data_IF_728319686309
#
_entry.id   IF_728319686309
#
_cell.length_a   1.000
_cell.length_b   1.000
_cell.length_c   1.000
_cell.angle_alpha   90.00
_cell.angle_beta   90.00
_cell.angle_gamma   90.00
#
_symmetry.space_group_name_H-M   'P 1'
#
loop_
_entity.id
_entity.type
_entity.pdbx_description
1 polymer ?
#
# COMPACT_ATOMS: atom_id res chain seq x y z
N UNK A 1 -13.37 -7.24 -28.02
CA UNK A 1 -11.75 -7.42 -29.13
C UNK A 1 -12.05 -8.68 -29.69
N UNK A 2 -11.78 -8.91 -30.85
CA UNK A 2 -12.49 -9.63 -31.73
C UNK A 2 -11.81 -11.19 -31.64
N UNK A 3 -11.41 -11.42 -30.33
CA UNK A 3 -11.33 -12.87 -30.01
C UNK A 3 -10.05 -13.29 -30.05
N UNK A 4 -9.36 -12.16 -30.29
CA UNK A 4 -7.59 -12.92 -29.87
C UNK A 4 -6.31 -12.46 -29.21
N UNK A 5 -7.07 -11.33 -28.07
CA UNK A 5 -6.03 -11.13 -26.98
C UNK A 5 -6.95 -11.76 -25.83
N UNK A 6 -6.00 -11.91 -24.65
CA UNK A 6 -6.49 -12.90 -23.56
C UNK A 6 -5.67 -12.01 -22.38
N UNK A 7 -6.25 -11.82 -21.17
CA UNK A 7 -5.96 -10.65 -20.21
C UNK A 7 -6.19 -11.71 -19.25
N UNK A 8 -4.85 -11.22 -18.50
CA UNK A 8 -4.85 -12.10 -16.72
C UNK A 8 -4.43 -10.92 -15.96
N UNK A 9 -5.29 -10.55 -14.90
CA UNK A 9 -5.32 -9.59 -14.20
C UNK A 9 -5.26 -9.62 -12.57
N UNK A 10 -4.10 -8.44 -12.11
CA UNK A 10 -4.94 -8.64 -10.54
C UNK A 10 -4.94 -7.13 -10.04
N UNK A 11 -6.12 -6.96 -9.75
CA UNK A 11 -6.26 -5.45 -9.47
C UNK A 11 -7.69 -5.33 -10.27
N UNK A 12 -7.67 -3.62 -9.83
CA UNK A 12 -8.84 -2.83 -10.49
C UNK A 12 -8.89 -1.45 -10.85
N UNK A 13 -9.80 -1.29 -11.86
CA UNK A 13 -9.67 -0.08 -12.64
C UNK A 13 -11.05 0.57 -11.96
N UNK A 14 -10.83 1.78 -11.55
CA UNK A 14 -11.89 2.48 -10.54
C UNK A 14 -12.61 3.05 -12.01
N UNK A 15 -12.16 4.04 -12.65
CA UNK A 15 -12.60 4.38 -13.82
C UNK A 15 -13.01 3.70 -14.87
N UNK A 16 -13.30 2.30 -14.69
CA UNK A 16 -13.45 1.51 -16.11
C UNK A 16 -14.91 2.33 -16.59
N UNK A 17 -15.65 2.62 -15.72
CA UNK A 17 -17.07 3.35 -16.48
C UNK A 17 -17.08 4.38 -17.54
N UNK A 18 -15.94 5.59 -16.97
CA UNK A 18 -16.16 6.53 -17.56
C UNK A 18 -15.06 6.14 -19.10
N UNK A 19 -14.14 5.37 -19.32
CA UNK A 19 -13.85 5.19 -19.99
C UNK A 19 -14.35 3.77 -21.16
N UNK A 20 -14.98 3.07 -20.33
CA UNK A 20 -16.34 2.47 -21.30
C UNK A 20 -16.98 3.50 -22.52
N UNK A 21 -17.70 4.39 -21.44
CA UNK A 21 -17.79 5.65 -22.60
C UNK A 21 -16.94 6.09 -23.55
N UNK A 22 -16.16 6.05 -23.18
CA UNK A 22 -15.22 6.69 -24.62
C UNK A 22 -14.73 5.60 -25.51
N UNK A 23 -14.98 4.37 -25.07
CA UNK A 23 -14.61 3.23 -26.55
C UNK A 23 -15.55 3.43 -27.38
N UNK A 24 -14.43 3.04 -28.90
CA UNK A 24 -15.80 2.77 -30.12
C UNK A 24 -16.89 1.89 -29.69
N UNK A 25 -17.44 1.97 -30.51
CA UNK A 25 -18.65 0.68 -30.21
C UNK A 25 -18.81 -0.51 -30.50
N UNK A 26 -18.59 -1.51 -28.96
CA UNK A 26 -18.37 -3.03 -29.07
C UNK A 26 -18.99 -3.30 -28.09
N UNK A 27 -19.84 -4.73 -28.51
CA UNK A 27 -20.45 -5.24 -27.54
C UNK A 27 -19.33 -5.47 -26.32
N UNK A 28 -19.53 -4.67 -25.05
CA UNK A 28 -18.77 -5.75 -23.75
C UNK A 28 -19.32 -6.61 -23.76
N UNK A 29 -18.73 -8.44 -23.61
CA UNK A 29 -18.80 -9.27 -23.20
C UNK A 29 -19.27 -9.52 -21.75
N UNK A 30 -18.50 -8.73 -20.89
CA UNK A 30 -18.58 -8.86 -19.07
C UNK A 30 -19.12 -7.52 -18.83
N UNK A 31 -18.71 -7.24 -17.56
CA UNK A 31 -19.36 -5.91 -16.64
C UNK A 31 -17.79 -5.63 -16.22
N UNK A 32 -16.73 -6.74 -16.12
CA UNK A 32 -15.56 -6.40 -15.89
C UNK A 32 -14.74 -5.11 -16.35
N UNK A 33 -14.28 -4.61 -15.14
CA UNK A 33 -13.34 -3.50 -15.13
C UNK A 33 -11.97 -3.99 -16.01
N UNK A 34 -11.37 -4.91 -16.07
CA UNK A 34 -10.20 -5.98 -16.64
C UNK A 34 -10.57 -5.81 -18.14
N UNK A 35 -11.68 -6.11 -18.66
CA UNK A 35 -12.61 -6.04 -20.00
C UNK A 35 -11.95 -4.91 -20.83
N UNK A 36 -12.71 -3.65 -19.99
CA UNK A 36 -12.32 -2.24 -20.10
C UNK A 36 -10.55 -1.99 -20.02
N UNK A 37 -9.92 -2.28 -19.84
CA UNK A 37 -8.85 -1.96 -19.64
C UNK A 37 -7.96 -2.72 -20.92
N UNK A 38 -8.28 -4.44 -21.22
CA UNK A 38 -8.12 -5.08 -22.46
C UNK A 38 -8.63 -3.76 -23.60
N UNK A 39 -9.82 -3.58 -23.92
CA UNK A 39 -10.54 -2.94 -25.13
C UNK A 39 -9.40 -1.90 -24.88
N UNK A 40 -9.47 -0.83 -24.39
CA UNK A 40 -8.48 0.38 -24.45
C UNK A 40 -7.58 0.21 -24.92
N UNK A 41 -6.31 -1.15 -24.16
CA UNK A 41 -5.16 -0.95 -24.94
C UNK A 41 -5.44 -1.97 -26.24
N UNK A 42 -6.08 -2.78 -26.51
CA UNK A 42 -6.18 -2.97 -28.06
C UNK A 42 -6.70 -2.16 -28.77
N UNK A 43 -7.70 -1.21 -28.78
CA UNK A 43 -8.18 0.39 -29.65
C UNK A 43 -7.30 1.04 -29.36
N UNK A 44 -6.13 1.41 -28.51
CA UNK A 44 -5.42 2.99 -28.44
C UNK A 44 -3.54 2.59 -28.31
N UNK A 45 -3.50 1.17 -28.22
CA UNK A 45 -2.30 1.22 -27.81
C UNK A 45 -1.77 0.78 -26.59
N UNK A 46 -0.45 0.11 -25.94
CA UNK A 46 -0.02 0.46 -24.80
C UNK A 46 -0.02 1.06 -23.84
N UNK A 47 0.45 2.42 -24.49
CA UNK A 47 0.49 3.87 -24.33
C UNK A 47 -0.93 4.63 -23.47
N UNK A 48 -1.99 3.90 -23.74
CA UNK A 48 -3.73 3.95 -23.05
C UNK A 48 -3.31 3.31 -21.90
N UNK A 49 -2.44 2.64 -21.62
CA UNK A 49 -2.36 2.32 -19.62
C UNK A 49 -2.23 3.90 -19.07
N UNK A 50 -1.74 4.85 -19.62
CA UNK A 50 -2.06 6.34 -18.77
C UNK A 50 -3.46 6.86 -18.37
N UNK A 51 -4.40 6.16 -19.29
CA UNK A 51 -5.87 6.39 -18.78
C UNK A 51 -6.38 5.70 -17.72
N UNK A 52 -5.50 4.37 -17.10
CA UNK A 52 -6.67 3.96 -16.25
C UNK A 52 -6.07 4.79 -14.75
N UNK A 53 -7.29 4.88 -14.13
CA UNK A 53 -6.96 4.94 -12.40
C UNK A 53 -7.86 3.59 -12.03
N UNK A 54 -6.45 3.09 -11.00
CA UNK A 54 -6.75 1.77 -10.30
C UNK A 54 -4.92 0.97 -9.86
N UNK A 55 -5.14 0.31 -8.98
CA UNK A 55 -4.50 -0.76 -8.99
C UNK A 55 -4.03 -1.63 -9.82
N UNK A 56 -3.15 -1.88 -10.24
CA UNK A 56 -3.04 -3.23 -11.36
C UNK A 56 -1.80 -4.09 -11.69
N UNK A 57 -1.31 -5.18 -11.86
CA UNK A 57 -0.52 -5.78 -12.54
C UNK A 57 -1.18 -6.69 -13.66
N UNK A 58 -0.81 -6.26 -14.86
CA UNK A 58 -1.54 -6.95 -16.34
C UNK A 58 -0.28 -7.74 -17.10
N UNK A 59 -1.09 -9.14 -17.66
CA UNK A 59 -0.39 -9.54 -18.67
C UNK A 59 -1.31 -9.77 -19.56
N UNK A 60 -0.99 -9.29 -21.02
CA UNK A 60 -2.26 -9.70 -21.62
C UNK A 60 -1.20 -10.48 -23.14
N UNK A 61 -1.99 -11.59 -23.78
CA UNK A 61 -1.04 -12.20 -24.74
C UNK A 61 -2.00 -12.45 -25.98
N UNK A 62 -1.48 -12.17 -27.46
CA UNK A 62 -2.65 -12.48 -28.42
C UNK A 62 -2.06 -13.43 -28.98
N UNK A 63 -2.86 -14.31 -30.46
CA UNK A 63 -2.66 -15.16 -30.75
C UNK A 63 -1.61 -14.67 -31.90
N UNK A 64 -1.46 -13.50 -32.64
CA UNK A 64 -0.42 -12.57 -33.63
C UNK A 64 1.09 -12.53 -32.90
N UNK A 65 1.13 -12.60 -31.59
CA UNK A 65 2.29 -13.08 -30.57
C UNK A 65 2.75 -12.20 -29.90
N UNK A 66 1.56 -10.86 -29.99
CA UNK A 66 1.52 -9.63 -28.95
C UNK A 66 1.54 -10.38 -27.75
N UNK A 67 1.87 -9.55 -26.56
CA UNK A 67 2.16 -9.38 -25.49
C UNK A 67 2.82 -8.38 -24.95
N UNK A 68 2.12 -8.26 -23.66
CA UNK A 68 2.37 -6.85 -22.56
C UNK A 68 2.38 -7.45 -21.24
N UNK A 69 3.30 -6.82 -20.01
CA UNK A 69 2.99 -7.06 -19.12
C UNK A 69 3.08 -5.47 -18.35
N UNK A 70 2.41 -4.87 -17.70
CA UNK A 70 2.60 -3.95 -17.18
C UNK A 70 2.09 -3.78 -15.64
N UNK A 71 2.56 -2.87 -14.90
CA UNK A 71 1.85 -2.42 -13.68
C UNK A 71 1.41 -0.90 -13.31
N UNK A 72 0.73 -0.90 -11.96
CA UNK A 72 0.11 0.29 -11.83
C UNK A 72 1.53 1.31 -11.28
N UNK A 73 1.07 2.76 -12.04
CA UNK A 73 1.72 3.56 -11.16
C UNK A 73 2.73 3.46 -10.32
N UNK A 74 2.35 3.69 -9.02
CA UNK A 74 2.32 3.53 -7.51
C UNK A 74 3.15 1.84 -7.11
N UNK A 75 2.84 1.15 -7.96
CA UNK A 75 2.89 -0.70 -7.75
C UNK A 75 2.45 -1.01 -6.44
N UNK A 76 1.22 -0.71 -6.53
CA UNK A 76 0.04 -1.29 -5.79
C UNK A 76 0.05 -2.97 -5.51
N UNK A 77 0.28 -3.01 -6.71
CA UNK A 77 0.04 -4.66 -7.00
C UNK A 77 2.01 -4.97 -7.66
N UNK A 78 1.90 -6.13 -6.77
CA UNK A 78 3.29 -6.63 -7.09
C UNK A 78 2.91 -7.44 -8.57
N UNK A 79 4.40 -7.32 -9.07
CA UNK A 79 4.72 -8.06 -10.52
C UNK A 79 6.48 -8.19 -10.27
N UNK A 80 6.79 -8.85 -10.47
CA UNK A 80 8.26 -9.73 -10.40
C UNK A 80 8.41 -10.00 -12.10
N UNK A 81 9.67 -10.23 -12.89
CA UNK A 81 9.89 -10.49 -13.67
C UNK A 81 11.70 -10.82 -13.75
N UNK A 82 11.77 -12.06 -14.43
CA UNK A 82 12.84 -12.48 -15.35
C UNK A 82 13.17 -13.14 -15.96
N UNK A 83 14.63 -12.44 -16.76
CA UNK A 83 14.86 -12.67 -18.41
C UNK A 83 16.40 -13.36 -18.48
N UNK A 84 16.51 -14.82 -19.67
CA UNK A 84 17.36 -15.32 -19.49
C UNK A 84 17.50 -16.16 -20.46
N UNK A 85 18.60 -16.21 -21.50
CA UNK A 85 18.13 -16.45 -22.67
C UNK A 85 17.07 -16.85 -23.50
N UNK A 86 17.00 -14.98 -24.02
CA UNK A 86 15.61 -14.64 -24.62
C UNK A 86 14.12 -15.07 -24.29
N UNK A 87 14.39 -15.54 -23.11
CA UNK A 87 13.19 -15.64 -22.77
C UNK A 87 12.66 -14.90 -21.56
N UNK A 88 11.32 -14.26 -21.16
CA UNK A 88 11.07 -13.31 -20.21
C UNK A 88 9.78 -13.94 -19.36
N UNK A 89 9.98 -14.26 -18.12
CA UNK A 89 8.54 -14.44 -17.63
C UNK A 89 8.20 -13.91 -16.36
N UNK A 90 6.68 -13.61 -15.92
CA UNK A 90 5.98 -12.71 -15.43
C UNK A 90 5.52 -13.88 -13.87
N UNK A 91 5.26 -12.87 -13.10
CA UNK A 91 4.69 -13.93 -11.97
C UNK A 91 4.32 -12.63 -10.76
N UNK A 92 3.13 -12.40 -10.11
CA UNK A 92 2.95 -11.78 -8.71
C UNK A 92 3.74 -12.13 -7.75
N UNK A 93 4.78 -13.22 -7.44
CA UNK A 93 5.47 -13.81 -6.21
C UNK A 93 6.62 -14.10 -6.46
N UNK A 94 7.58 -14.16 -6.03
CA UNK A 94 8.91 -14.63 -6.38
C UNK A 94 8.71 -16.18 -6.14
N UNK A 95 8.84 -16.28 -5.23
CA UNK A 95 8.14 -18.02 -5.18
C UNK A 95 7.86 -18.48 -6.54
N UNK A 96 7.13 -18.34 -7.14
CA UNK A 96 6.38 -18.56 -8.33
C UNK A 96 7.86 -19.01 -9.71
N UNK A 97 8.79 -18.44 -9.47
CA UNK A 97 10.30 -18.71 -10.23
C UNK A 97 10.54 -19.91 -9.53
N UNK A 98 11.03 -20.95 -10.71
CA UNK A 98 11.84 -21.80 -10.15
C UNK A 98 13.15 -21.61 -9.62
N UNK A 99 14.12 -22.84 -8.45
CA UNK A 99 15.19 -22.15 -7.86
C UNK A 99 16.29 -21.38 -9.26
N UNK A 100 16.41 -22.49 -10.13
CA UNK A 100 17.33 -21.92 -11.44
C UNK A 100 17.03 -20.47 -12.01
N UNK A 101 15.51 -19.90 -11.78
CA UNK A 101 15.26 -19.06 -12.44
C UNK A 101 15.48 -17.48 -11.09
N UNK A 102 15.63 -17.88 -10.17
CA UNK A 102 15.45 -16.96 -8.64
C UNK A 102 16.69 -15.80 -8.72
N UNK A 103 17.93 -15.83 -9.24
CA UNK A 103 19.05 -15.27 -9.37
C UNK A 103 18.83 -14.37 -10.46
N UNK A 104 17.79 -13.99 -11.13
CA UNK A 104 17.65 -13.43 -12.29
C UNK A 104 16.58 -12.93 -11.88
N UNK A 105 15.47 -12.97 -10.80
CA UNK A 105 14.11 -12.25 -10.50
C UNK A 105 14.51 -10.66 -10.04
N UNK A 106 13.55 -9.96 -10.45
CA UNK A 106 13.87 -8.65 -10.25
C UNK A 106 12.14 -7.67 -9.95
N UNK A 107 12.02 -7.11 -9.52
CA UNK A 107 11.04 -6.00 -9.11
C UNK A 107 10.60 -5.59 -10.45
N UNK A 108 9.25 -5.61 -11.02
CA UNK A 108 8.96 -4.91 -12.05
C UNK A 108 8.66 -3.77 -11.95
N UNK A 109 9.07 -2.52 -12.70
CA UNK A 109 8.97 -1.32 -12.23
C UNK A 109 7.78 -0.51 -12.41
N UNK A 110 7.48 -0.37 -11.49
CA UNK A 110 5.77 0.80 -11.07
C UNK A 110 5.97 1.80 -12.76
N UNK A 111 4.55 1.68 -12.83
CA UNK A 111 4.28 2.45 -14.06
C UNK A 111 5.11 2.56 -15.63
N UNK A 112 5.52 0.96 -15.32
CA UNK A 112 5.66 0.71 -16.89
C UNK A 112 5.31 -0.44 -17.58
N UNK A 113 5.40 -0.73 -18.62
CA UNK A 113 4.88 -1.46 -19.54
C UNK A 113 6.35 -2.12 -20.00
N UNK A 114 6.05 -3.68 -20.41
CA UNK A 114 7.07 -4.13 -21.22
C UNK A 114 6.41 -5.14 -22.71
N UNK A 115 7.19 -4.80 -23.44
CA UNK A 115 6.91 -5.45 -25.14
C UNK A 115 8.00 -6.18 -25.63
N UNK A 116 7.82 -7.42 -26.13
CA UNK A 116 9.20 -8.37 -27.27
C UNK A 116 9.66 -7.47 -27.64
N UNK A 117 8.80 -6.53 -28.29
CA UNK A 117 9.52 -5.23 -29.29
C UNK A 117 10.36 -3.85 -28.49
N UNK A 118 9.23 -3.80 -28.29
CA UNK A 118 9.68 -1.80 -27.22
C UNK A 118 10.52 -2.08 -26.28
N UNK A 119 10.55 -3.37 -25.42
CA UNK A 119 11.07 -3.54 -24.14
C UNK A 119 10.31 -2.80 -22.95
N UNK A 120 11.28 -2.32 -22.25
CA UNK A 120 10.70 -1.74 -20.79
C UNK A 120 10.38 -0.39 -21.35
N UNK A 121 8.73 0.55 -21.11
CA UNK A 121 8.43 1.52 -21.42
C UNK A 121 8.13 2.59 -20.04
N UNK A 122 7.93 3.73 -19.39
CA UNK A 122 7.46 4.31 -18.89
C UNK A 122 5.86 4.76 -19.55
N UNK A 123 4.84 4.54 -18.72
CA UNK A 123 3.95 5.45 -19.13
C UNK A 123 3.50 6.54 -18.39
N UNK A 124 3.42 6.23 -16.91
CA UNK A 124 2.82 7.02 -15.90
C UNK A 124 4.47 6.85 -14.55
N UNK A 125 4.17 7.90 -13.78
CA UNK A 125 4.76 7.92 -12.50
C UNK A 125 3.93 8.53 -11.50
N UNK A 126 4.11 7.78 -10.16
CA UNK A 126 3.48 7.82 -9.11
C UNK A 126 3.63 9.93 -8.28
N UNK A 127 5.12 9.99 -9.24
CA UNK A 127 5.49 11.12 -8.81
C UNK A 127 5.42 11.87 -9.70
N UNK A 128 4.67 13.17 -10.12
CA UNK A 128 4.65 14.09 -11.36
C UNK A 128 5.98 14.90 -11.08
N UNK A 129 6.57 15.32 -11.94
CA UNK A 129 7.46 16.32 -12.37
C UNK A 129 7.33 17.91 -11.50
N UNK A 130 8.25 18.31 -10.39
CA UNK A 130 7.88 19.47 -9.52
C UNK A 130 7.36 20.37 -10.51
N UNK A 131 7.55 20.75 -11.91
CA UNK A 131 6.80 21.73 -12.59
C UNK A 131 5.18 21.93 -13.16
N UNK A 132 5.20 20.55 -12.82
CA UNK A 132 3.86 19.91 -13.46
C UNK A 132 2.89 20.02 -12.13
N UNK A 133 3.37 19.91 -11.00
CA UNK A 133 2.77 20.23 -9.51
C UNK A 133 1.93 21.35 -9.50
N UNK A 134 0.44 21.85 -8.95
CA UNK A 134 -0.17 22.98 -8.27
C UNK A 134 0.66 23.42 -7.44
N UNK A 135 1.15 24.62 -7.84
CA UNK A 135 1.94 25.69 -7.04
C UNK A 135 1.22 26.37 -6.01
N UNK A 136 1.04 26.21 -4.94
CA UNK A 136 0.78 26.90 -3.72
C UNK A 136 1.52 27.82 -3.56
N UNK A 137 1.12 29.23 -2.93
CA UNK A 137 2.13 30.58 -1.86
C UNK A 137 1.69 29.92 -0.83
N UNK A 138 2.51 29.38 0.15
CA UNK A 138 2.08 29.31 1.70
C UNK A 138 3.80 29.13 1.90
N UNK A 139 3.49 29.50 3.30
CA UNK A 139 5.09 29.56 4.20
C UNK A 139 5.93 28.01 4.44
N UNK A 140 7.06 28.11 4.22
CA UNK A 140 7.91 27.30 4.61
C UNK A 140 7.89 26.63 6.41
N UNK A 141 7.89 27.54 7.03
CA UNK A 141 7.74 27.30 8.60
C UNK A 141 6.74 26.89 8.73
N UNK A 142 7.26 25.84 9.80
CA UNK A 142 6.34 24.62 10.37
C UNK A 142 5.43 25.08 11.29
N UNK A 143 4.26 24.40 11.51
CA UNK A 143 3.06 24.84 12.23
C UNK A 143 1.83 26.27 11.57
N UNK A 144 2.53 26.62 10.46
CA UNK A 144 1.64 27.76 9.68
C UNK A 144 0.26 27.63 9.55
N UNK A 145 -0.33 28.99 9.68
CA UNK A 145 -1.73 28.68 9.48
C UNK A 145 -2.18 28.18 8.00
N UNK A 146 -3.13 27.10 8.35
CA UNK A 146 -3.67 26.47 6.87
C UNK A 146 -4.79 27.38 6.31
N UNK A 147 -4.97 27.88 5.07
CA UNK A 147 -6.54 28.03 4.94
C UNK A 147 -7.20 27.33 4.82
N UNK A 148 -8.41 28.02 4.68
CA UNK A 148 -9.78 27.24 4.56
C UNK A 148 -9.80 26.44 3.65
N UNK A 149 -9.70 27.20 2.10
CA UNK A 149 -9.91 26.53 1.22
C UNK A 149 -8.67 25.52 0.89
N UNK A 150 -7.72 25.50 1.22
CA UNK A 150 -6.96 23.93 1.30
C UNK A 150 -7.14 23.13 1.84
N UNK A 151 -8.00 23.37 3.58
CA UNK A 151 -8.49 22.28 3.68
C UNK A 151 -9.71 21.82 3.43
N UNK A 152 -10.60 22.24 2.53
CA UNK A 152 -11.54 22.06 1.83
C UNK A 152 -11.01 21.18 0.40
N UNK A 153 -9.88 21.65 0.03
CA UNK A 153 -9.70 20.32 -0.95
C UNK A 153 -9.12 19.65 -0.30
N UNK A 154 -8.30 19.71 -0.21
CA UNK A 154 -7.83 18.07 1.29
C UNK A 154 -8.95 17.35 1.71
N UNK A 155 -9.59 17.81 1.82
CA UNK A 155 -11.31 16.95 2.88
C UNK A 155 -11.59 16.46 1.46
N UNK A 156 -12.23 17.20 0.54
CA UNK A 156 -12.83 17.14 -0.72
C UNK A 156 -12.28 16.22 -1.82
N UNK A 157 -11.15 16.02 -1.67
CA UNK A 157 -10.48 14.80 -2.21
C UNK A 157 -9.73 13.83 -1.62
N UNK A 158 -10.05 13.38 -0.49
CA UNK A 158 -9.58 12.23 0.04
C UNK A 158 -11.60 11.92 -0.22
N UNK A 159 -12.59 12.45 0.72
CA UNK A 159 -13.88 11.91 0.35
C UNK A 159 -13.81 11.08 -1.03
N UNK A 160 -13.44 12.12 -2.32
CA UNK A 160 -13.76 11.98 -3.74
C UNK A 160 -12.78 10.24 -4.13
N UNK A 161 -11.42 9.64 -3.67
CA UNK A 161 -10.77 9.00 -3.58
C UNK A 161 -11.72 7.43 -2.52
N UNK A 162 -11.72 7.90 -1.49
CA UNK A 162 -12.87 6.82 -0.64
C UNK A 162 -13.63 6.76 -1.26
N UNK A 163 -14.70 7.08 -1.81
CA UNK A 163 -15.77 7.28 -2.39
C UNK A 163 -15.90 5.99 -4.17
N UNK A 164 -14.47 6.66 -4.80
CA UNK A 164 -14.77 6.01 -5.96
C UNK A 164 -13.86 4.41 -5.66
N UNK A 165 -13.07 3.93 -4.59
CA UNK A 165 -12.66 2.96 -4.23
C UNK A 165 -13.83 2.08 -3.55
N UNK A 166 -14.91 2.50 -2.98
CA UNK A 166 -15.96 2.16 -2.73
C UNK A 166 -16.82 1.28 -3.47
N UNK A 167 -16.25 1.21 -4.61
CA UNK A 167 -17.01 0.70 -5.79
C UNK A 167 -16.80 -0.98 -5.91
N UNK A 168 -17.84 -1.70 -6.33
CA UNK A 168 -17.53 -3.33 -6.38
C UNK A 168 -18.98 -3.79 -6.37
N UNK A 169 -18.96 -5.29 -6.53
CA UNK A 169 -20.62 -5.81 -6.47
C UNK A 169 -20.31 -6.62 -5.31
N UNK A 170 -19.33 -6.30 -4.39
CA UNK A 170 -19.14 -7.31 -2.70
C UNK A 170 -18.79 -5.97 -1.70
N UNK A 171 -19.63 -6.73 -0.64
CA UNK A 171 -18.96 -4.97 0.76
C UNK A 171 -17.71 -4.67 0.66
N UNK A 172 -17.96 -3.64 1.19
CA UNK A 172 -16.17 -2.77 0.95
C UNK A 172 -15.95 -2.88 2.59
N UNK A 173 -15.02 -3.13 3.49
CA UNK A 173 -14.97 -3.03 5.03
C UNK A 173 -13.67 -2.31 5.15
N UNK A 174 -13.83 -1.75 6.43
CA UNK A 174 -12.40 -0.75 6.99
C UNK A 174 -11.28 -1.70 7.41
N UNK A 175 -10.16 -1.85 7.71
CA UNK A 175 -9.21 -1.90 8.76
C UNK A 175 -9.32 -0.70 9.58
N UNK A 176 -9.49 -0.86 10.67
CA UNK A 176 -9.79 0.53 11.97
C UNK A 176 -9.02 -0.15 12.97
N UNK A 177 -7.61 0.89 13.22
CA UNK A 177 -6.67 1.04 13.91
C UNK A 177 -6.72 1.54 15.38
N UNK A 178 -7.70 2.58 14.83
CA UNK A 178 -8.21 3.89 15.63
C UNK A 178 -7.22 5.20 15.80
N UNK A 179 -6.26 4.82 14.63
CA UNK A 179 -5.06 5.86 14.40
C UNK A 179 -6.04 6.91 13.45
N UNK A 180 -4.82 8.33 13.12
CA UNK A 180 -5.90 9.07 12.33
C UNK A 180 -6.47 8.92 11.14
N UNK A 181 -5.78 7.92 10.22
CA UNK A 181 -5.59 7.39 9.06
C UNK A 181 -6.91 7.02 8.10
N UNK A 182 -7.02 5.41 9.60
CA UNK A 182 -7.83 4.63 9.48
C UNK A 182 -9.07 5.24 9.79
N UNK A 183 -9.11 6.10 10.73
CA UNK A 183 -10.33 6.75 11.40
C UNK A 183 -11.15 6.93 10.48
N UNK A 184 -10.37 8.34 9.51
CA UNK A 184 -11.07 9.15 8.54
C UNK A 184 -11.20 8.16 7.39
N UNK A 185 -10.78 7.47 6.74
CA UNK A 185 -11.16 6.33 5.82
C UNK A 185 -12.53 5.44 6.40
N UNK A 186 -12.60 5.14 7.65
CA UNK A 186 -13.87 5.05 7.99
C UNK A 186 -14.86 5.87 8.40
N UNK A 187 -14.60 6.86 8.72
CA UNK A 187 -15.47 7.83 8.80
C UNK A 187 -16.06 8.56 7.38
N UNK A 188 -15.98 8.12 6.06
CA UNK A 188 -15.77 8.84 5.03
C UNK A 188 -16.69 7.86 4.59
N UNK A 189 -15.82 6.26 4.34
CA UNK A 189 -16.82 5.05 4.22
C UNK A 189 -18.26 4.99 4.78
N UNK A 190 -18.03 4.92 6.60
CA UNK A 190 -19.41 5.04 6.94
C UNK A 190 -20.72 5.77 6.76
N UNK A 191 -20.13 7.28 5.96
CA UNK A 191 -21.31 7.91 5.23
C UNK A 191 -21.64 7.53 3.97
N UNK A 192 -20.76 6.82 3.37
CA UNK A 192 -21.62 6.50 2.10
C UNK A 192 -22.83 5.56 2.41
N UNK A 193 -22.23 4.63 3.38
CA UNK A 193 -22.70 3.12 3.79
C UNK A 193 -24.49 3.79 4.40
N UNK A 194 -24.27 4.90 5.62
CA UNK A 194 -25.40 5.85 5.93
C UNK A 194 -26.48 6.26 4.79
N UNK A 195 -25.78 6.63 3.91
CA UNK A 195 -26.55 7.02 2.62
C UNK A 195 -27.61 6.25 1.55
N UNK A 196 -26.96 5.10 2.22
CA UNK A 196 -27.60 4.00 1.05
C UNK A 196 -28.51 3.28 2.03
N UNK A 197 -28.45 3.25 3.31
CA UNK A 197 -29.34 2.96 4.84
C UNK A 197 -28.19 1.52 5.22
N UNK A 198 -27.24 1.24 4.88
CA UNK A 198 -26.47 0.42 5.45
C UNK A 198 -25.33 0.87 6.32
N UNK A 199 -24.76 -0.32 7.25
CA UNK A 199 -23.94 -0.11 7.87
C UNK A 199 -22.41 -0.89 7.26
N UNK A 200 -21.64 0.09 7.33
CA UNK A 200 -19.53 -0.51 7.56
C UNK A 200 -19.23 -1.29 7.95
N UNK A 201 -19.03 -2.21 7.86
CA UNK A 201 -18.10 -3.44 8.62
C UNK A 201 -16.63 -2.98 8.78
N UNK A 202 -16.40 -2.82 10.15
CA UNK A 202 -15.05 -2.28 10.53
C UNK A 202 -14.07 -3.82 11.12
N UNK A 203 -12.94 -3.97 11.05
CA UNK A 203 -12.20 -4.55 11.30
C UNK A 203 -10.58 -4.29 11.97
N UNK A 204 -10.92 -4.58 13.48
CA UNK A 204 -9.06 -4.85 14.41
C UNK A 204 -8.75 -5.58 14.54
N UNK A 205 -7.75 -5.51 14.82
CA UNK A 205 -6.51 -6.53 15.86
C UNK A 205 -5.85 -6.32 16.35
N UNK A 206 -5.38 -7.04 17.74
CA UNK A 206 -4.57 -7.04 18.58
C UNK A 206 -4.31 -7.14 19.70
N UNK A 207 -3.63 -7.59 20.95
CA UNK A 207 -3.48 -7.99 22.10
C UNK A 207 -5.03 -7.67 22.80
N UNK A 208 -4.87 -8.56 23.75
CA UNK A 208 -6.10 -8.40 24.53
C UNK A 208 -5.63 -7.00 25.22
N UNK A 209 -6.33 -5.68 25.60
CA UNK A 209 -6.53 -4.52 25.78
C UNK A 209 -5.10 -3.47 25.23
N UNK A 210 -5.05 -4.14 24.02
CA UNK A 210 -3.79 -3.03 23.25
C UNK A 210 -4.55 -1.46 23.11
N UNK A 211 -3.82 -0.82 23.33
CA UNK A 211 -4.20 0.37 23.14
C UNK A 211 -4.78 0.92 21.38
N UNK A 212 -4.77 -0.04 20.96
CA UNK A 212 -5.32 0.19 19.13
C UNK A 212 -6.63 -0.44 19.42
N UNK A 213 -6.69 -1.61 19.84
CA UNK A 213 -7.79 -2.24 20.17
C UNK A 213 -9.00 -1.38 21.15
N UNK A 214 -8.87 -0.40 22.00
CA UNK A 214 -9.73 0.12 22.80
C UNK A 214 -10.07 1.78 21.84
N UNK A 215 -9.13 2.27 20.92
CA UNK A 215 -9.47 3.03 20.17
C UNK A 215 -9.93 3.14 19.16
N UNK A 216 -9.85 1.59 17.97
CA UNK A 216 -10.92 1.65 17.41
C UNK A 216 -12.28 1.07 17.53
N UNK A 217 -12.23 0.29 19.09
CA UNK A 217 -13.32 0.15 19.37
C UNK A 217 -14.29 1.37 19.48
N UNK A 218 -13.58 2.59 20.23
CA UNK A 218 -14.17 3.55 20.81
C UNK A 218 -14.65 4.87 19.14
N UNK A 219 -14.13 4.50 18.05
CA UNK A 219 -14.50 5.16 16.72
C UNK A 219 -15.39 4.45 15.97
N UNK A 220 -15.62 3.19 15.95
CA UNK A 220 -16.59 2.48 15.82
C UNK A 220 -17.75 2.50 16.52
N UNK A 221 -17.55 2.80 17.87
CA UNK A 221 -19.24 3.21 18.19
C UNK A 221 -19.87 4.39 17.87
N UNK A 222 -18.85 5.32 18.17
CA UNK A 222 -19.34 6.39 17.25
C UNK A 222 -19.74 6.81 15.81
N UNK A 223 -19.01 6.16 14.87
CA UNK A 223 -19.62 5.75 13.91
C UNK A 223 -20.95 5.04 13.25
N UNK A 224 -21.52 4.35 14.34
CA UNK A 224 -21.98 3.38 14.32
C UNK A 224 -21.53 2.33 13.48
N UNK A 225 -20.77 1.94 13.13
CA UNK A 225 -20.54 0.49 12.12
C UNK A 225 -20.89 -0.81 12.87
N UNK A 226 -20.48 -1.55 12.21
CA UNK A 226 -20.37 -3.10 12.68
C UNK A 226 -19.09 -3.51 12.78
N UNK A 227 -18.62 -3.49 14.20
CA UNK A 227 -16.87 -3.40 14.55
C UNK A 227 -16.63 -5.23 14.66
N UNK A 228 -15.59 -5.88 13.89
CA UNK A 228 -15.28 -7.14 14.62
C UNK A 228 -14.01 -6.84 15.17
N UNK A 229 -13.49 -7.75 15.94
CA UNK A 229 -12.34 -7.62 16.73
C UNK A 229 -11.57 -8.83 16.61
N UNK A 230 -10.19 -9.12 16.31
CA UNK A 230 -9.25 -10.56 16.67
C UNK A 230 -8.98 -9.62 17.63
N UNK A 231 -8.59 -10.62 18.59
CA UNK A 231 -7.55 -10.96 19.87
C UNK A 231 -7.21 -12.02 19.54
N UNK A 232 -5.40 -11.76 19.56
CA UNK A 232 -4.40 -12.56 19.18
C UNK A 232 -3.40 -12.82 20.55
N UNK A 233 -2.96 -14.12 20.75
CA UNK A 233 -1.96 -14.06 21.87
C UNK A 233 -0.53 -14.15 21.49
N UNK A 234 0.69 -13.90 22.30
CA UNK A 234 2.32 -14.18 21.88
C UNK A 234 2.17 -14.91 21.27
N UNK A 235 1.71 -16.22 21.39
CA UNK A 235 1.95 -17.55 20.44
C UNK A 235 1.43 -17.12 19.58
N UNK A 236 0.28 -16.70 19.11
CA UNK A 236 -0.15 -16.93 17.95
C UNK A 236 0.41 -15.68 17.46
N UNK A 237 0.80 -14.88 17.38
CA UNK A 237 1.79 -14.04 16.71
C UNK A 237 3.58 -14.67 16.47
N UNK A 238 3.88 -15.69 17.19
CA UNK A 238 5.26 -16.32 16.61
C UNK A 238 4.94 -17.61 16.15
N UNK A 239 3.51 -18.26 15.87
CA UNK A 239 3.12 -19.39 15.49
C UNK A 239 3.08 -18.95 14.05
N UNK A 240 2.74 -17.82 14.01
CA UNK A 240 2.27 -16.90 12.59
C UNK A 240 3.43 -16.97 11.38
N UNK A 241 4.79 -16.35 11.98
CA UNK A 241 5.36 -15.53 11.91
C UNK A 241 6.41 -16.75 10.86
N UNK A 242 6.50 -17.51 10.46
CA UNK A 242 7.38 -18.12 9.41
C UNK A 242 7.14 -18.31 8.37
N UNK A 243 5.02 -18.17 8.47
CA UNK A 243 4.34 -18.29 7.30
C UNK A 243 4.49 -16.70 6.67
N UNK A 244 4.32 -15.70 8.19
CA UNK A 244 4.22 -14.69 7.10
C UNK A 244 5.55 -13.59 6.56
N UNK A 245 6.71 -14.28 7.00
CA UNK A 245 7.87 -14.04 5.87
C UNK A 245 8.27 -14.62 4.67
N UNK A 246 7.76 -16.08 4.69
CA UNK A 246 6.77 -16.47 2.76
C UNK A 246 6.03 -16.01 2.34
N UNK A 247 4.98 -15.13 2.79
CA UNK A 247 3.54 -15.00 2.58
C UNK A 247 3.90 -13.53 1.91
N UNK A 248 4.87 -12.58 2.33
CA UNK A 248 5.61 -11.47 2.00
C UNK A 248 6.63 -11.09 1.24
N UNK A 249 7.55 -12.36 1.47
CA UNK A 249 8.44 -12.43 0.68
C UNK A 249 9.54 -11.48 0.95
N UNK A 250 9.55 -11.05 2.16
CA UNK A 250 10.60 -10.35 2.48
C UNK A 250 11.19 -10.37 4.13
N UNK A 251 12.34 -9.83 4.81
CA UNK A 251 12.72 -10.20 6.01
C UNK A 251 13.32 -8.84 6.40
N UNK A 252 12.47 -7.88 6.08
CA UNK A 252 13.16 -6.93 6.31
C UNK A 252 12.28 -6.58 7.97
N UNK A 253 13.02 -6.15 9.50
CA UNK A 253 12.54 -6.29 10.52
C UNK A 253 11.24 -5.04 10.71
N UNK A 254 10.73 -3.91 9.80
CA UNK A 254 10.03 -3.38 10.53
C UNK A 254 8.66 -3.90 9.77
N UNK A 255 9.01 -4.37 8.29
CA UNK A 255 7.48 -4.83 7.61
C UNK A 255 7.21 -6.13 8.37
N UNK A 256 8.23 -7.15 8.69
CA UNK A 256 7.89 -8.31 9.18
C UNK A 256 7.21 -8.44 10.54
N UNK A 257 7.23 -7.31 11.40
CA UNK A 257 6.52 -7.29 12.68
C UNK A 257 4.98 -6.45 12.56
N UNK A 258 4.70 -5.80 11.47
CA UNK A 258 3.69 -5.13 11.10
C UNK A 258 2.51 -6.12 10.49
N UNK A 259 3.68 -7.10 9.49
CA UNK A 259 2.97 -7.91 8.43
C UNK A 259 2.10 -8.91 9.47
N UNK A 260 2.45 -9.56 10.68
CA UNK A 260 2.39 -10.82 11.72
C UNK A 260 0.81 -9.97 11.94
N UNK A 261 0.43 -9.01 12.59
CA UNK A 261 -0.83 -9.04 13.00
C UNK A 261 -1.90 -8.49 11.91
N UNK A 262 -1.32 -7.88 10.63
CA UNK A 262 -2.07 -7.70 9.49
C UNK A 262 -2.63 -8.86 8.91
N UNK A 263 -1.44 -9.80 9.08
CA UNK A 263 -1.91 -10.99 7.98
C UNK A 263 -3.09 -11.78 9.16
N UNK A 264 -2.80 -11.52 10.64
CA UNK A 264 -4.16 -12.22 11.34
C UNK A 264 -5.34 -11.64 11.33
N UNK A 265 -5.32 -10.44 11.35
CA UNK A 265 -6.39 -9.42 10.96
C UNK A 265 -7.10 -9.84 9.57
N UNK A 266 -6.15 -9.94 8.56
CA UNK A 266 -6.64 -10.22 6.68
C UNK A 266 -7.27 -11.86 7.42
N UNK A 267 -6.98 -12.78 7.83
CA UNK A 267 -7.65 -13.86 7.78
C UNK A 267 -8.81 -14.11 8.53
N UNK A 268 -8.80 -13.21 9.24
CA UNK A 268 -9.90 -12.82 9.69
C UNK A 268 -11.25 -12.24 8.99
N UNK A 269 -10.74 -11.56 8.53
CA UNK A 269 -11.73 -10.08 7.69
C UNK A 269 -11.96 -10.90 6.50
N UNK A 270 -11.65 -11.46 5.63
CA UNK A 270 -11.82 -12.57 4.83
C UNK A 270 -12.69 -13.39 4.67
N UNK A 271 -13.53 -13.55 6.03
CA UNK A 271 -14.57 -14.57 6.37
C UNK A 271 -15.95 -13.58 6.17
N UNK A 272 -15.83 -12.29 6.41
CA UNK A 272 -16.72 -11.19 6.13
C UNK A 272 -16.80 -10.48 4.90
N UNK A 273 -16.17 -9.98 4.67
CA UNK A 273 -15.82 -8.85 3.40
C UNK A 273 -14.66 -9.61 2.09
N UNK A 274 -14.84 -9.05 0.92
CA UNK A 274 -13.73 -9.44 -0.15
C UNK A 274 -12.62 -8.24 -0.32
N UNK A 275 -13.39 -7.04 0.25
CA UNK A 275 -12.12 -5.85 -0.49
C UNK A 275 -12.53 -4.97 1.11
N UNK A 276 -11.29 -4.68 1.41
CA UNK A 276 -10.99 -3.30 2.55
C UNK A 276 -10.39 -2.39 2.16
N UNK A 277 -10.86 -1.01 2.71
CA UNK A 277 -9.87 -0.25 2.19
C UNK A 277 -8.82 0.16 3.57
N UNK A 278 -7.90 1.18 3.37
CA UNK A 278 -6.63 0.81 4.79
C UNK A 278 -6.17 2.33 4.75
N UNK A 279 -5.73 2.77 5.71
CA UNK A 279 -5.12 3.99 5.77
C UNK A 279 -3.28 4.13 4.88
N UNK A 280 -3.19 3.01 4.13
CA UNK A 280 -1.86 3.73 3.94
C UNK A 280 -1.56 4.29 2.75
N UNK A 281 -0.43 5.22 2.78
CA UNK A 281 0.00 5.86 2.34
C UNK A 281 0.13 7.59 2.99
N UNK A 282 -0.84 7.77 4.08
CA UNK A 282 -0.84 9.04 4.57
C UNK A 282 0.26 9.53 5.13
N UNK A 283 1.16 8.67 5.91
CA UNK A 283 2.13 9.37 6.32
C UNK A 283 3.52 9.72 5.35
N UNK A 284 3.31 9.30 4.12
CA UNK A 284 4.43 9.34 2.98
C UNK A 284 3.76 10.49 2.58
N UNK A 285 2.59 11.02 1.92
CA UNK A 285 2.01 11.99 1.61
C UNK A 285 1.57 13.49 2.47
N UNK A 286 1.31 13.25 3.98
CA UNK A 286 1.20 14.28 4.61
C UNK A 286 2.51 14.76 5.80
N UNK A 287 3.50 13.97 5.52
CA UNK A 287 4.94 14.00 6.54
C UNK A 287 4.32 13.79 8.00
N UNK A 288 3.38 12.38 7.51
CA UNK A 288 3.06 11.86 9.46
C UNK A 288 4.59 10.72 9.83
N UNK A 289 5.85 10.51 9.54
CA UNK A 289 6.60 10.26 10.30
C UNK A 289 7.38 10.87 11.49
N UNK A 290 7.57 10.77 12.05
CA UNK A 290 8.48 11.81 13.56
C UNK A 290 9.90 12.12 12.94
N UNK A 291 10.53 11.34 12.29
CA UNK A 291 11.56 11.70 11.64
C UNK A 291 11.78 13.03 10.68
N UNK A 292 10.99 13.06 9.90
CA UNK A 292 10.49 14.30 9.06
C UNK A 292 10.21 15.90 9.63
N UNK A 293 10.54 15.54 10.84
CA UNK A 293 10.10 16.97 12.20
C UNK A 293 11.55 17.39 11.94
N UNK A 294 12.68 16.85 11.49
CA UNK A 294 14.21 17.38 11.14
C UNK A 294 14.54 18.25 10.00
N UNK A 295 13.51 18.09 9.19
CA UNK A 295 13.39 18.70 7.99
C UNK A 295 13.69 20.05 8.41
N UNK A 296 14.81 20.59 7.29
CA UNK A 296 14.68 22.03 7.83
C UNK A 296 14.08 22.94 6.55
N UNK A 297 13.90 22.46 5.16
CA UNK A 297 14.10 23.29 4.10
C UNK A 297 12.81 21.87 2.82
N UNK A 298 12.21 23.13 2.45
CA UNK A 298 11.28 22.31 1.48
C UNK A 298 11.23 21.15 0.57
N UNK A 299 12.55 21.86 -0.01
CA UNK A 299 13.30 21.34 -1.20
C UNK A 299 13.93 19.41 -0.05
N UNK A 300 14.30 19.89 0.81
CA UNK A 300 14.58 18.33 1.83
C UNK A 300 13.37 17.51 1.96
N UNK A 301 12.59 18.01 2.13
CA UNK A 301 11.38 17.41 3.01
C UNK A 301 10.86 16.78 1.62
N UNK A 302 10.36 17.42 0.24
CA UNK A 302 9.55 17.13 -0.77
C UNK A 302 10.50 16.27 -1.26
N UNK A 303 12.44 15.92 -1.26
CA UNK A 303 12.55 14.97 -1.62
C UNK A 303 12.47 14.02 -1.27
N UNK A 304 11.95 13.78 0.42
CA UNK A 304 12.17 12.73 1.04
C UNK A 304 10.76 12.27 0.44
N UNK A 305 10.04 12.40 0.52
CA UNK A 305 8.56 12.09 0.40
C UNK A 305 8.08 11.43 -0.96
N UNK A 306 9.15 12.09 -1.32
CA UNK A 306 9.09 11.51 -3.14
C UNK A 306 9.82 9.95 -3.07
N UNK A 307 11.12 10.06 -1.97
CA UNK A 307 12.10 8.95 -2.32
C UNK A 307 10.95 7.95 -1.21
N UNK A 308 10.07 8.62 -0.39
CA UNK A 308 9.39 7.03 0.35
C UNK A 308 8.34 6.78 -0.78
N UNK A 309 7.22 7.90 -1.04
CA UNK A 309 6.11 6.99 -2.27
C UNK A 309 6.64 6.45 -2.99
N UNK A 310 8.12 6.65 -3.86
CA UNK A 310 8.76 5.69 -4.68
C UNK A 310 9.08 4.10 -3.87
N UNK A 311 9.51 3.86 -3.09
CA UNK A 311 10.03 3.17 -2.24
C UNK A 311 9.16 2.04 -1.96
N UNK A 312 7.52 2.68 -1.86
CA UNK A 312 6.53 2.01 -0.92
C UNK A 312 5.89 0.89 -1.63
N UNK A 313 6.07 0.18 -3.12
CA UNK A 313 6.16 -1.19 -3.71
C UNK A 313 6.88 -2.07 -3.12
N UNK A 314 7.77 -1.78 -2.87
CA UNK A 314 8.54 -3.06 -1.86
C UNK A 314 8.48 -2.67 -0.46
N UNK A 315 7.61 -2.06 0.14
CA UNK A 315 7.53 -2.39 1.83
C UNK A 315 6.17 -2.01 1.94
N UNK A 316 5.59 -0.65 2.47
CA UNK A 316 3.95 -1.24 2.83
C UNK A 316 2.99 -1.55 1.95
N UNK A 317 3.38 -1.57 0.40
CA UNK A 317 2.59 -2.24 -0.10
C UNK A 317 2.64 -3.24 -0.68
N UNK A 318 3.88 -3.89 -0.42
CA UNK A 318 3.87 -5.59 -0.39
C UNK A 318 3.50 -5.96 0.86
N UNK A 319 3.63 -5.43 1.98
CA UNK A 319 2.76 -6.12 2.78
C UNK A 319 1.41 -6.01 2.58
N UNK A 320 1.10 -4.79 2.35
CA UNK A 320 -0.79 -4.86 2.56
C UNK A 320 -1.20 -5.86 1.80
N UNK A 321 -0.56 -5.69 0.47
CA UNK A 321 -1.45 -6.49 -0.96
C UNK A 321 -1.16 -8.54 0.00
N UNK A 322 -0.03 -8.57 -0.33
CA UNK A 322 0.52 -10.24 0.42
C UNK A 322 -0.13 -10.50 1.30
N UNK A 323 -0.54 -9.97 2.44
CA UNK A 323 -0.72 -10.47 3.91
C UNK A 323 -2.50 -10.32 3.31
N UNK A 324 -3.13 -9.61 2.83
CA UNK A 324 -4.57 -9.24 2.31
C UNK A 324 -5.03 -10.72 1.42
N UNK A 325 -3.85 -10.83 0.29
CA UNK A 325 -4.42 -11.65 -1.17
C UNK A 325 -4.18 -13.36 -0.43
N UNK A 326 -3.28 -13.78 0.67
CA UNK A 326 -3.22 -14.78 0.68
C UNK A 326 -4.15 -15.12 1.44
N UNK A 327 -5.37 -14.59 1.58
CA UNK A 327 -6.86 -15.04 2.29
C UNK A 327 -7.65 -14.76 1.31
N UNK A 328 -7.30 -14.00 -0.05
CA UNK A 328 -8.49 -13.63 -1.17
C UNK A 328 -9.19 -12.24 -0.55
N UNK A 329 -8.62 -11.72 0.14
CA UNK A 329 -9.02 -10.02 0.60
C UNK A 329 -8.36 -9.41 0.19
N UNK A 330 -9.15 -7.96 -1.10
CA UNK A 330 -8.41 -6.93 -1.61
C UNK A 330 -8.53 -5.72 -0.87
N UNK A 331 -7.00 -5.32 -0.23
CA UNK A 331 -6.36 -4.35 0.23
C UNK A 331 -6.80 -2.80 -0.91
N UNK A 332 -7.59 -1.90 -0.85
CA UNK A 332 -7.72 -1.05 -1.03
C UNK A 332 -7.19 0.94 -0.65
N UNK A 333 -6.16 1.36 -1.36
CA UNK A 333 -5.29 2.28 -0.53
C UNK A 333 -5.68 3.81 -1.40
N UNK A 334 -6.94 4.38 -0.90
CA UNK A 334 -7.44 5.70 -1.11
C UNK A 334 -6.36 7.10 -0.77
N UNK A 335 -5.26 6.95 -0.08
CA UNK A 335 -4.63 8.13 -0.29
C UNK A 335 -3.29 7.59 -1.54
N UNK A 336 -3.22 6.81 -2.11
CA UNK A 336 -1.97 6.40 -2.34
C UNK A 336 -2.60 6.53 -4.42
N UNK A 337 -3.77 7.03 -4.49
CA UNK A 337 -4.48 7.80 -5.60
C UNK A 337 -3.54 8.48 -6.31
N UNK A 338 -3.35 8.86 -7.70
CA UNK A 338 -2.23 10.00 -7.89
C UNK A 338 -2.44 11.18 -7.81
N UNK A 339 -3.79 11.63 -8.02
CA UNK A 339 -4.36 12.48 -7.14
C UNK A 339 -4.21 13.17 -6.32
N UNK A 340 -4.11 12.07 -5.20
CA UNK A 340 -3.62 12.32 -3.70
C UNK A 340 -2.66 13.13 -3.48
N UNK A 341 -1.67 11.93 -4.32
CA UNK A 341 -0.03 11.90 -4.50
C UNK A 341 0.11 13.21 -4.63
N UNK A 342 -0.02 13.71 -5.67
CA UNK A 342 -0.19 14.94 -6.77
C UNK A 342 -0.61 16.23 -5.62
N UNK A 343 -1.76 16.13 -4.96
CA UNK A 343 -2.00 17.00 -4.01
C UNK A 343 -1.04 17.16 -3.13
N UNK A 344 -0.74 16.12 -2.58
CA UNK A 344 -0.26 16.12 -0.92
C UNK A 344 1.19 16.61 -1.63
N UNK A 345 2.42 16.63 -2.66
CA UNK A 345 3.32 16.81 -3.02
C UNK A 345 3.37 18.64 -3.53
N UNK A 346 2.43 18.91 -4.09
CA UNK A 346 2.15 20.71 -4.24
C UNK A 346 2.04 21.02 -2.77
N UNK A 347 1.55 20.69 -1.43
CA UNK A 347 1.23 21.94 -0.81
C UNK A 347 2.90 21.74 0.74
N UNK A 348 2.41 23.09 0.39
CA UNK A 348 3.87 23.90 1.10
C UNK A 348 4.39 22.76 2.81
N UNK A 349 5.41 22.68 3.11
CA UNK A 349 6.04 22.20 3.91
C UNK A 349 5.33 22.86 5.25
N UNK A 350 5.54 23.83 5.34
CA UNK A 350 4.51 24.40 6.41
C UNK A 350 3.30 24.35 6.81
N UNK A 351 2.78 23.67 5.98
CA UNK A 351 1.42 23.24 6.31
C UNK A 351 1.25 21.67 7.06
N UNK A 352 2.28 20.82 6.01
CA UNK A 352 2.82 19.40 6.25
C UNK A 352 3.16 19.11 7.40
N UNK A 353 4.41 19.81 7.86
CA UNK A 353 4.99 19.73 8.95
C UNK A 353 4.31 20.26 10.25
N UNK A 354 4.31 19.87 11.50
CA UNK A 354 3.97 20.12 13.32
C UNK A 354 4.89 21.09 12.84
N UNK A 355 4.40 22.12 13.77
CA UNK A 355 5.59 23.20 14.89
C UNK A 355 5.32 22.53 16.29
N UNK A 356 6.33 23.11 16.75
CA UNK A 356 6.63 22.68 18.30
C UNK A 356 4.86 22.52 19.43
N UNK A 357 4.98 21.27 19.63
CA UNK A 357 3.85 21.19 20.71
C UNK A 357 2.82 20.62 20.08
N UNK A 358 2.58 20.70 18.49
CA UNK A 358 1.60 19.95 17.73
C UNK A 358 1.70 19.17 17.39
N UNK A 359 0.61 18.00 16.95
CA UNK A 359 0.88 16.67 16.20
C UNK A 359 1.15 16.44 15.12
N UNK A 360 1.49 15.53 14.02
CA UNK A 360 1.61 14.90 13.10
C UNK A 360 0.20 15.32 12.04
N UNK A 361 0.64 15.57 10.94
CA UNK A 361 -0.47 14.91 9.92
C UNK A 361 -1.43 16.50 10.86
N UNK A 362 -1.02 17.63 10.77
CA UNK A 362 -1.47 18.56 11.06
C UNK A 362 -3.48 19.11 10.23
N UNK A 363 -2.22 18.99 9.02
CA UNK A 363 -3.53 19.51 8.08
C UNK A 363 -4.23 18.42 7.84
N UNK A 364 -4.87 17.04 7.61
CA UNK A 364 -5.72 16.30 7.80
C UNK A 364 -6.64 16.54 8.80
N UNK A 365 -6.19 16.98 10.06
CA UNK A 365 -6.90 17.12 11.67
C UNK A 365 -7.60 17.89 11.09
N UNK A 366 -7.05 18.92 10.61
CA UNK A 366 -7.99 20.34 10.71
C UNK A 366 -9.11 20.35 9.51
N UNK A 367 -8.60 19.61 8.16
CA UNK A 367 -8.96 19.50 7.17
C UNK A 367 -10.46 18.69 8.13
N UNK A 368 -10.77 17.43 8.49
CA UNK A 368 -11.83 16.97 8.92
C UNK A 368 -12.20 17.16 10.12
N UNK A 369 -12.11 18.11 11.15
CA UNK A 369 -12.83 19.05 12.52
C UNK A 369 -14.04 18.78 12.22
N UNK A 370 -14.83 18.27 13.08
CA UNK A 370 -16.29 17.90 13.11
C UNK A 370 -16.80 16.42 11.98
N UNK A 371 -15.77 15.82 12.05
CA UNK A 371 -15.98 14.99 11.23
C UNK A 371 -15.92 13.86 12.52
N UNK A 372 -14.79 13.64 13.09
CA UNK A 372 -14.94 12.88 14.58
C UNK A 372 -14.91 13.93 15.55
N UNK A 373 -15.01 12.99 16.56
CA UNK A 373 -14.58 13.73 17.86
C UNK A 373 -13.00 14.52 17.95
N UNK A 374 -12.63 15.11 18.82
CA UNK A 374 -11.37 15.53 19.08
C UNK A 374 -10.29 14.77 19.35
N UNK A 375 -11.16 13.92 20.88
CA UNK A 375 -10.32 12.91 21.49
C UNK A 375 -9.86 11.37 20.15
N UNK A 376 -10.50 11.72 18.86
CA UNK A 376 -10.08 10.51 18.05
C UNK A 376 -9.17 11.69 17.04
N UNK A 377 -9.34 12.65 16.88
CA UNK A 377 -9.31 13.54 15.47
C UNK A 377 -7.59 14.22 16.36
N UNK A 378 -7.27 14.10 17.33
CA UNK A 378 -6.15 14.28 18.09
C UNK A 378 -5.10 13.39 18.62
N UNK A 379 -5.66 12.52 19.08
CA UNK A 379 -4.93 11.49 19.27
C UNK A 379 -3.74 11.14 18.76
N UNK A 380 -2.70 11.25 19.91
CA UNK A 380 -1.11 10.95 19.49
C UNK A 380 -0.99 9.42 18.85
N UNK A 381 0.15 9.75 17.36
CA UNK A 381 0.15 8.40 16.91
C UNK A 381 0.99 7.55 17.54
N UNK A 382 0.62 6.29 17.59
CA UNK A 382 1.10 5.03 17.98
C UNK A 382 1.76 4.24 16.69
N UNK A 383 3.21 3.83 16.19
CA UNK A 383 3.13 2.88 15.10
C UNK A 383 2.46 1.63 15.29
N UNK A 384 1.14 0.85 13.91
CA UNK A 384 0.88 0.17 14.10
C UNK A 384 1.09 -1.40 14.52
N UNK A 385 2.34 -1.78 14.24
CA UNK A 385 3.03 -2.93 14.94
C UNK A 385 3.64 -2.83 16.62
N UNK A 386 3.74 -1.65 17.15
CA UNK A 386 4.11 -1.07 18.59
C UNK A 386 2.23 -1.49 19.26
N UNK A 387 1.35 -0.24 18.25
CA UNK A 387 -0.01 -0.55 19.17
C UNK A 387 -0.79 -1.34 19.41
N UNK A 388 -0.57 -2.47 18.43
CA UNK A 388 -1.18 -3.94 18.46
C UNK A 388 -0.37 -4.70 19.19
N UNK A 389 1.03 -4.62 20.12
CA UNK A 389 1.45 -5.27 20.90
C UNK A 389 2.59 -6.32 19.87
N UNK A 390 2.64 -6.88 18.63
CA UNK A 390 3.46 -7.36 18.36
C UNK A 390 4.61 -7.51 18.23
N UNK A 391 5.30 -6.16 17.59
CA UNK A 391 6.64 -5.84 17.75
C UNK A 391 7.79 -6.35 18.91
N UNK A 392 6.82 -6.04 20.14
CA UNK A 392 8.00 -6.22 21.06
C UNK A 392 7.95 -7.92 21.69
N UNK A 393 7.07 -8.61 21.30
CA UNK A 393 6.68 -9.92 21.43
C UNK A 393 8.06 -10.48 20.60
N UNK A 394 7.67 -10.51 19.53
CA UNK A 394 8.36 -10.74 18.23
C UNK A 394 10.26 -10.60 18.33
N UNK A 395 9.91 -9.37 18.41
CA UNK A 395 11.60 -8.78 18.61
C UNK A 395 12.63 -9.98 20.03
N UNK A 396 11.98 -9.79 21.34
CA UNK A 396 12.23 -10.64 22.35
C UNK A 396 12.31 -12.16 21.64
N UNK A 397 11.70 -12.63 21.13
CA UNK A 397 11.58 -14.11 20.94
C UNK A 397 12.59 -14.27 19.97
N UNK A 398 12.65 -13.60 18.94
CA UNK A 398 13.38 -13.50 17.80
C UNK A 398 14.95 -13.49 18.06
N UNK A 399 15.72 -12.56 18.74
CA UNK A 399 16.75 -11.89 18.98
C UNK A 399 17.57 -13.08 19.90
N UNK A 400 16.89 -13.50 21.11
CA UNK A 400 17.14 -14.68 21.51
C UNK A 400 17.97 -16.21 20.91
N UNK A 401 16.97 -16.78 19.22
CA UNK A 401 17.50 -17.38 18.45
C UNK A 401 18.97 -17.49 17.55
N UNK A 402 19.11 -15.87 17.70
CA UNK A 402 20.17 -16.04 16.78
C UNK A 402 21.35 -14.97 17.77
N UNK A 403 22.63 -16.14 17.96
CA UNK A 403 24.04 -15.70 18.88
C UNK A 403 24.36 -14.16 18.00
N UNK A 404 25.08 -13.78 18.66
CA UNK A 404 26.24 -12.86 18.24
C UNK A 404 27.39 -13.41 17.80
N UNK A 405 27.44 -14.19 17.71
CA UNK A 405 28.91 -15.32 16.59
C UNK A 405 28.09 -15.39 15.48
N UNK A 406 26.75 -16.08 14.99
CA UNK A 406 26.07 -16.96 14.06
C UNK A 406 25.91 -14.95 13.36
N UNK A 407 25.18 -13.89 13.99
CA UNK A 407 25.27 -13.04 13.09
C UNK A 407 26.41 -12.10 12.79
N UNK A 408 27.32 -12.26 13.33
CA UNK A 408 28.93 -11.75 12.85
C UNK A 408 29.43 -12.87 11.04
N UNK A 409 29.10 -13.93 11.35
CA UNK A 409 29.26 -14.83 10.14
C UNK A 409 28.13 -14.26 9.35
N UNK A 410 26.79 -14.35 9.50
CA UNK A 410 25.75 -14.98 8.54
C UNK A 410 25.50 -13.09 7.33
N UNK A 411 25.80 -12.31 8.20
CA UNK A 411 25.81 -10.78 8.40
C UNK A 411 26.12 -10.38 6.43
N UNK A 412 26.55 -11.07 6.11
CA UNK A 412 27.20 -10.65 4.66
C UNK A 412 27.26 -11.83 4.25
N UNK A 413 26.41 -12.69 4.57
CA UNK A 413 26.42 -13.77 3.39
C UNK A 413 24.79 -13.58 1.85
N UNK A 414 24.74 -11.77 2.44
CA UNK A 414 23.95 -11.46 1.20
C UNK A 414 24.27 -9.96 0.97
N UNK A 415 23.51 -9.20 0.20
CA UNK A 415 24.16 -8.16 -0.22
C UNK A 415 22.91 -7.41 -0.71
N UNK A 416 22.21 -6.20 0.33
CA UNK A 416 23.29 -5.55 0.96
C UNK A 416 23.15 -6.31 2.32
N UNK A 417 24.53 -6.17 3.19
CA UNK A 417 24.63 -6.92 4.12
C UNK A 417 23.29 -6.61 5.24
N UNK A 418 23.19 -8.01 6.56
CA UNK A 418 21.65 -7.66 7.65
C UNK A 418 22.63 -6.80 8.62
N UNK A 419 21.49 -6.15 9.20
CA UNK A 419 22.18 -4.84 10.09
C UNK A 419 21.77 -5.90 11.24
N UNK A 420 21.07 -6.59 11.98
CA UNK A 420 20.13 -7.17 13.18
C UNK A 420 20.13 -8.37 13.07
N UNK A 421 20.47 -8.75 14.57
CA UNK A 421 19.97 -10.46 14.66
C UNK A 421 18.56 -11.18 14.30
N UNK A 422 17.73 -10.09 14.48
CA UNK A 422 16.45 -10.27 13.94
C UNK A 422 16.27 -10.46 12.57
N UNK A 423 16.72 -9.44 11.55
CA UNK A 423 16.77 -9.51 10.23
C UNK A 423 17.66 -10.78 9.81
N UNK A 424 18.29 -11.39 10.59
CA UNK A 424 19.19 -12.76 10.20
C UNK A 424 18.33 -13.78 10.32
N UNK A 425 17.61 -14.07 11.75
CA UNK A 425 16.25 -14.58 12.09
C UNK A 425 15.35 -14.97 10.58
N UNK A 426 14.57 -13.73 10.24
CA UNK A 426 13.69 -13.97 9.07
C UNK A 426 14.47 -14.16 8.23
N UNK A 427 15.69 -13.69 7.56
CA UNK A 427 16.22 -13.96 6.26
C UNK A 427 16.96 -15.61 6.17
N UNK A 428 16.49 -16.53 7.57
CA UNK A 428 16.69 -17.96 7.39
C UNK A 428 15.61 -18.33 6.70
N UNK A 429 14.50 -17.93 7.53
CA UNK A 429 13.17 -18.13 6.89
C UNK A 429 12.78 -17.77 4.99
N UNK A 430 13.33 -17.15 4.73
CA UNK A 430 13.49 -16.27 3.54
C UNK A 430 13.96 -17.17 2.99
N UNK A 431 15.38 -17.56 3.06
CA UNK A 431 16.56 -18.26 2.18
C UNK A 431 15.71 -19.86 2.35
N UNK A 432 14.93 -20.57 3.10
CA UNK A 432 14.37 -21.73 2.60
C UNK A 432 13.56 -21.82 1.51
N UNK A 433 13.37 -21.00 0.67
CA UNK A 433 11.81 -20.77 -0.74
C UNK A 433 13.24 -20.08 -1.38
N UNK A 434 13.68 -18.81 -1.32
CA UNK A 434 14.05 -18.06 -2.11
C UNK A 434 15.60 -17.85 -1.55
N UNK A 435 16.01 -18.29 -1.24
CA UNK A 435 17.97 -18.29 -0.94
C UNK A 435 18.72 -18.19 -2.22
N UNK A 436 18.17 -18.31 -3.52
CA UNK A 436 19.15 -17.75 -4.77
C UNK A 436 18.60 -16.25 -5.23
N UNK A 437 17.36 -16.02 -4.67
CA UNK A 437 17.07 -14.42 -5.21
C UNK A 437 18.12 -12.75 -4.45
N UNK A 438 18.54 -12.22 -5.58
CA UNK A 438 18.87 -11.35 -5.01
C UNK A 438 18.17 -10.44 -4.49
N UNK A 439 18.35 -10.24 -2.84
CA UNK A 439 17.56 -9.14 -2.32
C UNK A 439 17.80 -7.19 -2.82
N UNK A 440 18.82 -7.53 -3.62
CA UNK A 440 19.15 -6.24 -3.88
C UNK A 440 18.45 -5.45 -4.91
N UNK A 441 17.36 -6.44 -5.72
CA UNK A 441 17.01 -6.43 -6.81
C UNK A 441 15.70 -6.38 -6.32
N UNK A 442 15.10 -6.73 -5.43
CA UNK A 442 13.88 -7.41 -5.21
C UNK A 442 13.62 -7.26 -3.63
N UNK A 443 14.11 -6.66 -3.04
CA UNK A 443 13.57 -6.46 -1.46
C UNK A 443 13.81 -4.99 -0.79
N UNK A 444 12.86 -4.21 -0.69
CA UNK A 444 12.88 -3.04 0.19
C UNK A 444 13.27 -3.12 1.45
N UNK A 445 14.19 -1.98 2.03
CA UNK A 445 14.40 -1.91 3.50
C UNK A 445 14.24 -0.42 3.92
N UNK A 446 13.39 -0.74 5.22
CA UNK A 446 13.78 0.48 6.20
C UNK A 446 14.31 1.21 6.38
N UNK A 447 15.07 2.48 6.30
CA UNK A 447 16.03 3.37 6.75
C UNK A 447 16.34 2.78 8.17
N UNK A 448 15.67 2.32 8.96
CA UNK A 448 15.41 2.16 10.39
C UNK A 448 14.73 0.91 10.45
N UNK A 449 15.46 0.60 11.56
CA UNK A 449 15.40 -0.79 12.11
C UNK A 449 14.69 -1.18 12.99
#
# INVERSE_FOLDING_TARGET
>A
PDGNLYLVGNGEVYNHEEIRETLEDGEMGTRSDNEVALRLISERGPGALSELLGMFAFLIAGEDGTFIAARDPVGIKPLYWASRDGLVRFASEMSSFDESWQPDVESFPPGHYWTPEGGLVEFATPVPPRDELERFDGPGEPGARIPDEILEKVRGRLIRTVGRQMMGDVPVGVFLSGGLDSSLVAAIAARWYEERGEKLETFAVGLADSPDLLAARAVAEYLDTEHHESVYTAEDALAALPKVVRTIESFDPSLVRSAVPNYILAAFTARHVKVVLTGEGADEIFAGYEYLRDFRTEEELHAELVRTIEGLHDLNLQRADRVTMAHGLEARVPFLELDMISLGLSLPAGWKLAGEGQEEKRLLRQAFEGWLPDEFLWRKKAQFGDGSGAASVLKASVEESVTEEEFRRERHEVEPPLRTREEVAYYRIFAEDLGEVSPKRTIGRFATT
#
